data_IF_250875399973
#
_entry.id   IF_250875399973
#
_cell.length_a   1.000
_cell.length_b   1.000
_cell.length_c   1.000
_cell.angle_alpha   90.00
_cell.angle_beta   90.00
_cell.angle_gamma   90.00
#
_symmetry.space_group_name_H-M   'P 1'
#
loop_
_entity.id
_entity.type
_entity.pdbx_description
1 polymer ?
#
# COMPACT_ATOMS: atom_id res chain seq x y z
N UNK A 1 5.71 -17.99 5.78
CA UNK A 1 4.68 -19.28 6.97
C UNK A 1 3.08 -18.96 6.24
N UNK A 2 2.67 -18.44 5.40
CA UNK A 2 0.89 -18.90 4.58
C UNK A 2 1.43 -18.83 3.32
N UNK A 3 2.49 -18.15 2.40
CA UNK A 3 2.95 -18.64 1.38
C UNK A 3 3.58 -20.20 1.40
N UNK A 4 4.33 -20.82 2.12
CA UNK A 4 4.64 -22.20 2.26
C UNK A 4 3.67 -22.72 2.40
N UNK A 5 2.78 -22.56 3.31
CA UNK A 5 1.43 -23.64 3.42
C UNK A 5 0.63 -23.89 1.84
N UNK A 6 0.17 -22.55 1.39
CA UNK A 6 -0.27 -22.74 -0.09
C UNK A 6 0.28 -23.11 -1.28
N UNK A 7 1.55 -23.01 -0.91
CA UNK A 7 2.66 -24.01 -2.07
C UNK A 7 2.94 -25.52 -1.93
N UNK A 8 2.36 -25.67 -0.43
CA UNK A 8 2.56 -27.37 0.01
C UNK A 8 1.08 -28.25 0.06
N UNK A 9 0.14 -26.96 -0.26
CA UNK A 9 -0.97 -27.51 -0.26
C UNK A 9 -1.30 -27.56 -2.08
N UNK A 10 -1.03 -27.14 -2.84
CA UNK A 10 -0.68 -26.79 -4.47
C UNK A 10 -0.04 -28.25 -4.46
N UNK A 11 1.37 -28.07 -4.21
CA UNK A 11 1.96 -29.65 -4.72
C UNK A 11 1.40 -30.64 -4.34
N UNK A 12 0.79 -30.89 -3.22
CA UNK A 12 0.00 -32.52 -3.12
C UNK A 12 -1.40 -32.29 -3.84
N UNK A 13 -2.15 -31.10 -4.32
CA UNK A 13 -3.30 -31.70 -5.33
C UNK A 13 -2.80 -31.99 -6.21
N UNK A 14 -1.87 -31.14 -6.89
CA UNK A 14 -1.26 -31.76 -7.98
C UNK A 14 -0.32 -32.87 -8.17
N UNK A 15 0.24 -33.95 -6.92
CA UNK A 15 0.20 -34.86 -7.21
C UNK A 15 -0.65 -35.96 -6.77
N UNK A 16 -1.68 -35.03 -6.39
CA UNK A 16 -2.91 -35.89 -6.55
C UNK A 16 -3.90 -35.86 -7.93
N UNK A 17 -3.64 -35.14 -8.50
CA UNK A 17 -4.20 -34.68 -9.72
C UNK A 17 -3.82 -36.03 -11.12
N UNK A 18 -2.31 -35.99 -10.63
CA UNK A 18 -1.18 -36.97 -11.77
C UNK A 18 -1.83 -38.72 -11.38
N UNK A 19 -2.02 -39.07 -9.85
CA UNK A 19 -2.56 -39.79 -9.40
C UNK A 19 -3.61 -40.54 -9.90
N UNK A 20 -4.83 -39.75 -10.14
CA UNK A 20 -5.88 -40.07 -10.45
C UNK A 20 -6.04 -40.13 -11.62
N UNK A 21 -5.22 -39.62 -12.56
CA UNK A 21 -4.91 -39.72 -14.26
C UNK A 21 -3.99 -41.08 -14.67
N UNK A 22 -3.31 -41.61 -13.14
CA UNK A 22 -2.44 -42.67 -13.34
C UNK A 22 -3.60 -43.97 -13.90
N UNK A 23 -4.82 -43.62 -12.20
CA UNK A 23 -5.81 -44.34 -11.83
C UNK A 23 -6.74 -44.77 -13.17
N UNK A 24 -6.72 -43.81 -13.42
CA UNK A 24 -7.85 -44.30 -14.54
C UNK A 24 -7.65 -44.91 -15.79
N UNK A 25 -6.50 -44.07 -16.21
CA UNK A 25 -5.94 -45.11 -17.56
C UNK A 25 -5.44 -46.67 -16.83
N UNK A 26 -5.30 -46.99 -15.87
CA UNK A 26 -5.73 -48.29 -15.40
C UNK A 26 -6.64 -48.52 -15.25
N UNK A 27 -7.61 -48.33 -14.58
CA UNK A 27 -9.22 -49.06 -14.98
C UNK A 27 -9.65 -48.77 -16.42
N UNK A 28 -9.40 -48.12 -17.35
CA UNK A 28 -9.48 -47.85 -18.78
C UNK A 28 -8.51 -49.67 -19.37
N UNK A 29 -8.06 -49.61 -18.86
CA UNK A 29 -7.46 -50.94 -19.78
C UNK A 29 -7.75 -52.53 -18.85
N UNK A 30 -8.29 -52.43 -17.36
CA UNK A 30 -8.86 -53.11 -16.79
C UNK A 30 -10.18 -53.54 -17.37
N UNK A 31 -10.93 -52.72 -17.96
CA UNK A 31 -12.29 -52.82 -18.51
C UNK A 31 -12.03 -53.77 -19.56
N UNK A 32 -10.99 -53.04 -20.55
CA UNK A 32 -11.01 -54.06 -21.68
C UNK A 32 -10.11 -54.92 -21.99
N UNK A 33 -9.52 -55.30 -20.90
CA UNK A 33 -8.72 -56.69 -20.33
C UNK A 33 -10.31 -57.90 -19.96
N UNK A 34 -11.34 -57.29 -18.94
CA UNK A 34 -12.36 -57.98 -18.73
C UNK A 34 -13.39 -58.69 -19.85
N UNK A 35 -13.49 -57.18 -20.57
CA UNK A 35 -14.73 -57.60 -21.89
C UNK A 35 -13.82 -58.67 -22.95
N UNK A 36 -12.59 -58.34 -23.05
CA UNK A 36 -11.83 -59.26 -23.84
C UNK A 36 -11.99 -60.86 -23.01
N UNK A 37 -11.62 -61.19 -21.91
CA UNK A 37 -12.14 -62.05 -21.57
C UNK A 37 -13.15 -62.76 -21.27
N UNK A 38 -14.07 -62.13 -20.81
CA UNK A 38 -15.52 -62.34 -21.04
C UNK A 38 -16.03 -62.90 -22.68
N UNK A 39 -15.62 -61.80 -23.74
CA UNK A 39 -16.12 -62.38 -25.14
C UNK A 39 -15.47 -63.53 -25.19
N UNK A 40 -14.24 -64.30 -24.41
CA UNK A 40 -13.63 -65.49 -24.97
C UNK A 40 -14.17 -66.29 -23.61
N UNK A 41 -14.60 -66.55 -23.28
CA UNK A 41 -15.66 -67.06 -22.09
C UNK A 41 -17.15 -67.61 -22.93
N UNK A 42 -17.77 -66.79 -23.34
CA UNK A 42 -18.59 -66.42 -24.35
C UNK A 42 -18.56 -67.49 -25.39
N UNK A 43 -17.18 -67.32 -26.32
CA UNK A 43 -16.66 -68.30 -27.39
C UNK A 43 -16.35 -69.68 -26.83
N UNK A 44 -15.53 -69.91 -25.87
CA UNK A 44 -15.52 -71.29 -25.53
C UNK A 44 -17.18 -72.16 -24.85
N UNK A 45 -17.19 -71.41 -24.81
CA UNK A 45 -19.11 -72.02 -23.94
C UNK A 45 -19.70 -72.19 -25.02
N UNK A 46 -19.59 -71.41 -26.00
CA UNK A 46 -20.77 -72.04 -27.49
C UNK A 46 -19.93 -73.06 -28.32
N UNK A 47 -18.21 -72.61 -28.13
CA UNK A 47 -17.77 -74.45 -28.41
C UNK A 47 -18.32 -75.46 -27.73
N UNK A 48 -18.08 -75.28 -25.93
CA UNK A 48 -18.49 -76.42 -25.44
C UNK A 48 -19.78 -77.24 -25.42
N UNK A 49 -20.97 -76.34 -25.85
CA UNK A 49 -22.15 -76.41 -26.21
C UNK A 49 -22.62 -77.12 -27.90
N UNK A 50 -21.74 -76.49 -28.59
CA UNK A 50 -21.16 -77.70 -30.13
C UNK A 50 -20.95 -78.69 -29.71
N UNK A 51 -20.00 -78.98 -28.88
CA UNK A 51 -19.12 -80.29 -28.80
C UNK A 51 -20.43 -81.67 -28.35
N UNK A 52 -21.02 -81.27 -26.69
CA UNK A 52 -21.82 -81.11 -26.54
C UNK A 52 -23.21 -82.01 -27.17
N UNK A 53 -23.93 -81.22 -28.18
CA UNK A 53 -24.87 -81.67 -29.44
C UNK A 53 -24.31 -82.53 -29.80
N UNK A 54 -22.79 -82.57 -30.36
CA UNK A 54 -22.07 -83.44 -31.46
C UNK A 54 -21.90 -84.76 -30.67
N UNK A 55 -21.55 -85.12 -29.30
CA UNK A 55 -21.75 -86.27 -28.64
C UNK A 55 -23.11 -86.56 -28.56
N UNK A 56 -24.63 -85.89 -28.29
CA UNK A 56 -26.03 -86.37 -28.34
C UNK A 56 -26.70 -86.85 -29.80
N UNK A 57 -25.91 -86.44 -31.05
CA UNK A 57 -25.96 -86.54 -31.99
C UNK A 57 -25.51 -88.01 -32.14
N UNK A 58 -24.36 -88.55 -31.66
CA UNK A 58 -23.39 -89.87 -31.83
C UNK A 58 -24.28 -90.81 -30.85
N UNK A 59 -24.80 -90.43 -29.62
CA UNK A 59 -25.57 -91.57 -28.86
C UNK A 59 -26.53 -91.80 -29.56
N UNK A 60 -27.03 -91.25 -30.84
CA UNK A 60 -28.22 -92.39 -31.17
C UNK A 60 -27.93 -93.20 -32.51
N UNK A 61 -26.66 -93.37 -32.55
CA UNK A 61 -26.03 -94.25 -33.84
C UNK A 61 -25.52 -95.42 -33.10
N UNK A 62 -24.81 -96.59 -33.99
CA UNK A 62 -24.00 -98.06 -33.84
C UNK A 62 -22.63 -97.64 -32.78
N UNK A 63 -22.40 -98.81 -32.34
CA UNK A 63 -21.73 -98.29 -30.83
C UNK A 63 -20.06 -98.28 -30.62
N UNK A 64 -19.41 -98.96 -31.69
CA UNK A 64 -17.26 -99.00 -31.10
C UNK A 64 -16.78 -98.20 -31.72
N UNK A 65 -17.24 -97.49 -32.93
CA UNK A 65 -16.32 -96.82 -33.27
C UNK A 65 -16.66 -94.99 -32.92
N UNK A 66 -17.80 -94.87 -33.04
CA UNK A 66 -18.67 -93.68 -32.35
C UNK A 66 -18.39 -93.69 -30.65
N UNK A 67 -17.95 -95.03 -29.79
CA UNK A 67 -17.50 -94.69 -28.14
C UNK A 67 -16.00 -94.19 -28.69
N UNK A 68 -15.10 -94.13 -29.37
CA UNK A 68 -13.91 -93.32 -29.42
C UNK A 68 -13.75 -92.18 -29.81
N UNK A 69 -14.98 -91.87 -30.73
CA UNK A 69 -15.22 -90.33 -30.76
C UNK A 69 -15.75 -89.54 -30.37
N UNK A 70 -16.72 -90.43 -29.09
CA UNK A 70 -17.30 -89.49 -28.14
C UNK A 70 -16.38 -89.09 -27.14
N UNK A 71 -15.28 -90.24 -26.76
CA UNK A 71 -14.54 -90.19 -25.65
C UNK A 71 -13.73 -88.80 -26.49
N UNK A 72 -13.51 -88.40 -27.42
CA UNK A 72 -12.41 -87.28 -27.75
C UNK A 72 -13.50 -85.93 -27.72
N UNK A 73 -14.51 -86.02 -27.84
CA UNK A 73 -15.06 -85.04 -27.78
C UNK A 73 -14.95 -84.43 -26.42
N UNK A 74 -15.09 -85.67 -25.20
CA UNK A 74 -15.19 -85.60 -23.78
C UNK A 74 -14.37 -84.77 -23.15
N UNK A 75 -13.01 -85.28 -23.60
CA UNK A 75 -11.71 -85.30 -23.29
C UNK A 75 -11.61 -83.28 -23.90
N UNK A 76 -11.41 -82.98 -25.37
CA UNK A 76 -11.68 -81.48 -25.79
C UNK A 76 -12.76 -80.94 -24.90
N UNK A 77 -13.77 -81.23 -24.29
CA UNK A 77 -15.08 -80.58 -23.73
C UNK A 77 -14.21 -80.12 -22.00
N UNK A 78 -13.41 -80.99 -21.50
CA UNK A 78 -12.78 -80.85 -20.23
C UNK A 78 -11.56 -80.26 -20.14
N UNK A 79 -11.10 -79.99 -21.93
CA UNK A 79 -10.02 -78.60 -21.66
C UNK A 79 -10.49 -77.69 -21.96
N UNK A 80 -11.45 -77.21 -22.89
CA UNK A 80 -12.10 -76.02 -22.66
C UNK A 80 -12.69 -75.52 -21.47
N UNK A 81 -13.72 -76.51 -20.61
CA UNK A 81 -14.01 -76.10 -19.43
C UNK A 81 -12.91 -75.62 -18.77
N UNK A 82 -11.81 -76.29 -18.70
CA UNK A 82 -10.23 -75.56 -18.06
C UNK A 82 -10.29 -74.45 -18.00
N UNK A 83 -9.83 -73.67 -19.45
CA UNK A 83 -9.68 -72.26 -20.28
C UNK A 83 -10.85 -71.71 -19.23
N UNK A 84 -12.03 -72.25 -19.35
CA UNK A 84 -13.32 -71.66 -18.97
C UNK A 84 -12.82 -71.17 -17.76
N UNK A 85 -12.38 -71.93 -16.91
CA UNK A 85 -12.31 -71.99 -15.77
C UNK A 85 -11.18 -71.16 -15.42
N UNK A 86 -9.84 -70.94 -16.19
CA UNK A 86 -8.85 -70.00 -15.98
C UNK A 86 -9.43 -68.72 -15.87
N UNK A 87 -10.01 -68.19 -16.80
CA UNK A 87 -10.39 -66.91 -17.67
C UNK A 87 -11.78 -66.61 -16.29
N UNK A 88 -12.43 -67.03 -15.37
CA UNK A 88 -13.28 -66.95 -14.88
C UNK A 88 -12.24 -66.70 -13.33
N UNK A 89 -11.39 -67.35 -13.23
CA UNK A 89 -10.50 -66.70 -12.23
C UNK A 89 -9.65 -65.31 -12.22
N UNK A 90 -9.33 -65.29 -13.20
CA UNK A 90 -8.90 -64.18 -14.02
C UNK A 90 -9.82 -63.02 -14.08
N UNK A 91 -11.40 -63.08 -14.19
CA UNK A 91 -12.18 -62.08 -14.03
C UNK A 91 -12.38 -61.49 -12.84
N UNK A 92 -12.18 -62.42 -11.93
CA UNK A 92 -12.43 -62.63 -10.24
C UNK A 92 -11.25 -61.34 -10.11
N UNK A 93 -10.29 -61.66 -10.71
CA UNK A 93 -8.79 -60.50 -9.71
C UNK A 93 -9.21 -59.34 -10.81
N UNK A 94 -9.67 -59.25 -12.21
CA UNK A 94 -10.16 -57.97 -12.08
C UNK A 94 -10.61 -57.17 -11.14
N UNK A 95 -11.98 -58.27 -10.82
CA UNK A 95 -12.85 -57.12 -10.10
C UNK A 95 -12.25 -56.71 -8.72
N UNK A 96 -11.33 -57.44 -8.03
CA UNK A 96 -10.68 -57.30 -7.13
C UNK A 96 -9.75 -55.79 -7.48
N UNK A 97 -9.17 -56.08 -8.38
CA UNK A 97 -8.04 -54.59 -8.52
C UNK A 97 -8.95 -53.49 -8.79
N UNK A 98 -10.35 -53.37 -9.06
CA UNK A 98 -11.09 -52.22 -10.11
C UNK A 98 -11.47 -52.28 -8.75
N UNK A 99 -11.93 -52.93 -7.84
CA UNK A 99 -12.47 -52.33 -6.10
C UNK A 99 -11.53 -51.85 -5.40
N UNK A 100 -10.43 -52.03 -5.35
CA UNK A 100 -8.75 -51.72 -5.00
C UNK A 100 -8.61 -50.29 -5.14
N UNK A 101 -8.72 -50.05 -6.43
CA UNK A 101 -8.60 -48.92 -7.37
C UNK A 101 -10.12 -48.03 -6.91
N UNK A 102 -10.91 -48.17 -6.98
CA UNK A 102 -11.84 -47.49 -6.49
C UNK A 102 -12.01 -47.01 -4.95
N UNK A 103 -11.12 -47.80 -3.87
CA UNK A 103 -11.26 -47.01 -2.73
C UNK A 103 -10.36 -46.12 -2.96
N UNK A 104 -9.24 -46.35 -3.48
CA UNK A 104 -7.83 -45.79 -3.77
C UNK A 104 -8.13 -44.29 -4.19
N UNK A 105 -9.65 -44.36 -5.59
CA UNK A 105 -10.04 -43.01 -6.03
C UNK A 105 -10.69 -42.49 -4.74
N UNK A 106 -11.63 -43.03 -4.37
CA UNK A 106 -12.01 -42.68 -3.27
C UNK A 106 -11.22 -41.82 -2.02
N UNK A 107 -10.09 -42.44 -1.55
CA UNK A 107 -9.58 -41.84 -0.40
C UNK A 107 -8.74 -40.59 -0.75
N UNK A 108 -8.28 -40.12 -2.17
CA UNK A 108 -7.71 -39.23 -2.81
C UNK A 108 -8.39 -38.35 -2.84
N UNK A 109 -9.89 -38.34 -3.26
CA UNK A 109 -11.53 -37.70 -3.16
C UNK A 109 -11.03 -36.58 -1.77
N UNK A 110 -11.18 -37.50 -1.08
CA UNK A 110 -11.25 -37.33 0.57
C UNK A 110 -10.37 -36.29 1.26
N UNK A 111 -9.08 -36.46 0.79
CA UNK A 111 -7.49 -36.34 0.70
C UNK A 111 -7.76 -34.50 0.00
N UNK A 112 -8.63 -34.41 -1.37
CA UNK A 112 -8.42 -33.13 -1.56
C UNK A 112 -9.70 -32.14 -1.20
N UNK A 113 -10.40 -32.75 -0.62
CA UNK A 113 -11.53 -32.23 0.11
C UNK A 113 -11.15 -31.59 1.33
N UNK A 114 -10.05 -32.28 2.05
CA UNK A 114 -9.66 -32.10 3.38
C UNK A 114 -8.83 -30.42 3.40
N UNK A 115 -7.48 -30.68 1.81
CA UNK A 115 -6.72 -29.80 1.70
C UNK A 115 -8.09 -28.60 1.15
N UNK A 116 -8.41 -28.78 0.39
CA UNK A 116 -9.31 -27.52 0.09
C UNK A 116 -9.63 -26.55 1.13
N UNK A 117 -10.25 -27.31 2.51
CA UNK A 117 -10.92 -27.18 4.02
C UNK A 117 -9.93 -26.55 3.96
N UNK A 118 -8.39 -26.56 4.31
CA UNK A 118 -7.38 -26.14 5.02
C UNK A 118 -7.21 -25.01 4.16
N UNK A 119 -7.23 -24.93 2.73
CA UNK A 119 -7.26 -23.27 2.01
C UNK A 119 -7.90 -22.49 2.74
N UNK A 120 -9.32 -23.24 2.32
CA UNK A 120 -10.24 -22.08 2.53
C UNK A 120 -10.66 -21.37 4.14
N UNK A 121 -9.83 -21.93 5.42
CA UNK A 121 -9.85 -21.17 6.50
C UNK A 121 -8.55 -20.95 6.62
N UNK A 122 -6.75 -21.33 5.85
CA UNK A 122 -6.12 -20.12 5.45
C UNK A 122 -6.74 -18.58 5.14
N UNK A 123 -7.22 -18.83 3.88
CA UNK A 123 -7.56 -17.74 3.14
C UNK A 123 -8.53 -16.93 4.07
N UNK A 124 -9.89 -17.48 4.70
CA UNK A 124 -10.89 -16.47 5.55
C UNK A 124 -9.80 -16.21 6.73
N UNK A 125 -8.98 -17.06 7.54
CA UNK A 125 -7.88 -15.83 8.40
C UNK A 125 -7.04 -14.54 7.84
N UNK A 126 -6.90 -14.83 6.46
CA UNK A 126 -6.22 -14.01 5.90
C UNK A 126 -6.96 -12.76 5.33
N UNK A 127 -7.73 -13.17 5.36
CA UNK A 127 -9.19 -11.69 5.02
C UNK A 127 -9.56 -11.38 5.97
N UNK A 128 -9.86 -11.82 7.74
CA UNK A 128 -9.87 -11.28 8.67
C UNK A 128 -8.83 -10.32 8.76
N UNK A 129 -7.62 -10.48 8.40
CA UNK A 129 -6.45 -10.04 9.14
C UNK A 129 -6.67 -8.68 8.65
N UNK A 130 -6.77 -8.57 7.66
CA UNK A 130 -6.36 -7.82 6.57
C UNK A 130 -7.22 -6.80 6.28
N UNK A 131 -8.77 -7.14 7.05
CA UNK A 131 -9.44 -5.97 7.35
C UNK A 131 -9.53 -5.39 8.82
N UNK A 132 -9.38 -6.31 9.54
CA UNK A 132 -8.62 -5.46 11.01
C UNK A 132 -7.33 -4.24 11.12
N UNK A 133 -6.49 -4.24 9.90
CA UNK A 133 -5.35 -3.74 9.63
C UNK A 133 -6.21 -2.37 8.71
N UNK A 134 -6.79 -3.32 7.92
CA UNK A 134 -7.51 -1.59 6.90
C UNK A 134 -8.65 -0.64 7.94
N UNK A 135 -9.09 -1.20 9.27
CA UNK A 135 -9.62 -0.49 10.03
C UNK A 135 -8.97 0.00 10.84
N UNK A 136 -7.92 -0.30 11.57
CA UNK A 136 -7.05 0.37 11.98
C UNK A 136 -6.22 1.28 11.74
N UNK A 137 -5.79 1.20 10.31
CA UNK A 137 -5.39 2.14 9.35
C UNK A 137 -6.45 3.31 8.90
N UNK A 138 -7.48 3.16 8.66
CA UNK A 138 -8.59 4.10 8.40
C UNK A 138 -8.65 4.95 9.98
N UNK A 139 -9.10 4.67 11.05
CA UNK A 139 -8.87 5.30 12.29
C UNK A 139 -7.52 5.63 12.58
N UNK A 140 -6.66 5.53 11.97
CA UNK A 140 -5.86 6.44 12.39
C UNK A 140 -5.02 7.45 11.26
N UNK A 141 -5.80 7.05 10.41
CA UNK A 141 -5.88 8.22 9.26
C UNK A 141 -6.82 9.34 9.42
N UNK A 142 -7.86 9.10 9.95
CA UNK A 142 -8.84 10.10 10.33
C UNK A 142 -8.75 10.40 11.69
N UNK A 143 -7.97 10.09 12.45
CA UNK A 143 -7.06 10.77 14.12
C UNK A 143 -6.26 11.96 13.05
N UNK A 144 -5.29 11.73 12.24
CA UNK A 144 -4.46 12.25 11.91
C UNK A 144 -5.06 14.07 11.28
N UNK A 145 -6.14 13.31 10.53
CA UNK A 145 -6.87 14.51 9.70
C UNK A 145 -7.93 15.22 10.85
N UNK A 146 -7.97 15.03 11.90
CA UNK A 146 -8.45 15.73 13.38
C UNK A 146 -7.71 16.80 13.83
N UNK A 147 -6.35 15.76 13.97
CA UNK A 147 -4.91 16.69 14.61
C UNK A 147 -5.02 17.74 13.25
N UNK A 148 -4.91 17.59 11.92
CA UNK A 148 -4.10 18.59 11.31
C UNK A 148 -5.00 19.60 10.71
N UNK A 149 -6.07 19.73 11.02
CA UNK A 149 -7.31 20.36 11.16
C UNK A 149 -7.43 21.49 12.03
N UNK A 150 -6.96 20.72 13.49
CA UNK A 150 -6.72 21.50 14.78
C UNK A 150 -5.37 22.76 14.51
N UNK A 151 -4.55 21.74 13.67
CA UNK A 151 -2.93 22.63 14.26
C UNK A 151 -3.12 23.85 12.63
N UNK A 152 -4.18 23.48 11.57
CA UNK A 152 -4.22 24.55 10.87
C UNK A 152 -4.91 25.68 10.97
N UNK A 153 -5.88 25.62 12.16
CA UNK A 153 -7.19 26.57 12.98
C UNK A 153 -6.03 27.59 14.10
N UNK A 154 -5.15 27.05 14.46
CA UNK A 154 -4.22 27.61 15.63
C UNK A 154 -2.98 27.69 14.53
N UNK A 155 -2.84 27.52 13.38
CA UNK A 155 -2.00 28.42 12.53
C UNK A 155 -2.27 29.71 11.89
N UNK A 156 -3.79 29.74 11.33
CA UNK A 156 -4.22 30.37 10.50
C UNK A 156 -4.82 31.63 11.92
N UNK A 157 -4.93 31.47 13.14
CA UNK A 157 -5.22 32.50 14.38
C UNK A 157 -3.75 33.33 14.81
N UNK A 158 -2.77 32.72 14.54
CA UNK A 158 -1.26 33.00 14.45
C UNK A 158 -0.91 34.12 13.60
N UNK A 159 -1.19 33.26 12.19
CA UNK A 159 -1.19 34.02 11.30
C UNK A 159 -1.95 35.68 11.40
N UNK A 160 -3.18 35.65 11.51
CA UNK A 160 -3.92 36.93 11.68
C UNK A 160 -3.13 37.88 12.83
N UNK A 161 -2.76 37.33 13.80
CA UNK A 161 -2.10 38.05 14.86
C UNK A 161 -0.72 38.42 14.66
N UNK A 162 -0.05 37.95 14.08
CA UNK A 162 1.17 38.40 13.34
C UNK A 162 0.63 39.66 12.63
N UNK A 163 -0.30 39.35 11.24
CA UNK A 163 -0.57 40.86 10.47
C UNK A 163 -1.07 41.54 11.19
N UNK A 164 -1.73 41.57 12.23
CA UNK A 164 -2.53 42.60 12.84
C UNK A 164 -1.47 43.54 13.80
N UNK A 165 -0.19 43.17 14.29
CA UNK A 165 0.52 43.31 15.23
C UNK A 165 1.75 43.74 13.86
N UNK A 166 1.58 43.79 12.64
CA UNK A 166 2.45 43.93 11.61
C UNK A 166 1.69 45.59 11.60
N UNK A 167 0.73 45.66 10.57
CA UNK A 167 0.02 46.46 10.63
C UNK A 167 -0.34 47.73 11.62
N UNK A 168 -0.60 47.75 12.67
CA UNK A 168 0.19 48.16 14.00
C UNK A 168 0.92 49.09 13.98
N UNK A 169 2.36 48.10 14.05
CA UNK A 169 3.72 48.32 14.24
C UNK A 169 3.99 49.61 12.97
N UNK A 170 3.47 49.07 11.32
CA UNK A 170 3.87 49.94 10.56
C UNK A 170 3.17 51.32 10.53
N UNK A 171 2.10 50.97 11.28
CA UNK A 171 1.22 52.54 11.25
C UNK A 171 2.05 53.56 12.29
N UNK A 172 2.67 52.72 13.43
CA UNK A 172 3.04 53.37 14.88
C UNK A 172 4.40 53.89 13.79
N UNK A 173 5.29 53.07 13.00
CA UNK A 173 6.31 53.51 12.63
C UNK A 173 6.26 55.28 11.78
N UNK A 174 5.20 54.70 10.98
CA UNK A 174 4.84 55.52 9.96
C UNK A 174 4.20 57.14 10.83
N UNK A 175 4.03 57.22 11.98
CA UNK A 175 3.58 57.81 12.94
C UNK A 175 5.15 58.97 13.77
N UNK A 176 5.58 57.92 13.95
CA UNK A 176 7.24 58.78 14.41
C UNK A 176 8.10 59.10 12.92
N UNK A 177 7.83 58.44 12.06
CA UNK A 177 8.91 59.18 10.93
C UNK A 177 8.14 60.70 10.74
N UNK A 178 6.71 60.76 10.96
CA UNK A 178 6.33 62.07 10.56
C UNK A 178 6.72 63.28 11.59
N UNK A 179 6.21 62.81 12.79
CA UNK A 179 6.70 63.23 14.00
C UNK A 179 8.76 64.13 13.64
N UNK A 180 8.88 63.17 13.91
CA UNK A 180 10.55 63.26 13.27
C UNK A 180 10.50 63.79 11.73
N UNK A 181 10.36 64.09 11.29
CA UNK A 181 10.36 64.63 10.41
C UNK A 181 9.46 66.51 10.31
N UNK A 182 8.83 66.51 11.24
CA UNK A 182 7.64 67.55 11.91
C UNK A 182 8.70 68.70 12.80
N UNK A 183 9.46 67.63 13.42
CA UNK A 183 10.65 68.69 14.61
C UNK A 183 11.48 68.86 13.72
N UNK A 184 12.40 67.97 12.96
CA UNK A 184 13.29 68.42 11.77
C UNK A 184 13.02 69.95 10.96
N UNK A 185 12.04 70.20 10.90
CA UNK A 185 11.39 71.21 9.88
C UNK A 185 11.45 72.48 10.86
N UNK A 186 11.03 72.51 12.27
CA UNK A 186 10.80 73.19 13.38
C UNK A 186 12.44 73.74 13.66
N UNK A 187 13.17 72.62 13.82
CA UNK A 187 14.57 72.34 14.04
C UNK A 187 15.22 74.21 12.99
N UNK A 188 15.39 73.44 11.46
CA UNK A 188 15.30 74.27 10.60
C UNK A 188 14.67 75.56 10.51
N UNK A 189 13.84 75.84 10.72
CA UNK A 189 13.09 77.21 10.64
C UNK A 189 13.67 77.92 11.99
N UNK A 190 13.66 77.31 13.14
CA UNK A 190 14.39 78.04 14.02
C UNK A 190 15.83 78.33 14.01
N UNK A 191 16.99 77.55 13.59
CA UNK A 191 17.79 78.13 12.72
C UNK A 191 18.39 79.07 12.08
N UNK A 192 17.24 78.98 11.22
CA UNK A 192 16.94 80.10 10.22
C UNK A 192 16.49 81.51 11.10
N UNK A 193 16.03 81.65 12.32
CA UNK A 193 15.12 82.98 13.05
C UNK A 193 16.53 83.21 13.36
N UNK A 194 17.07 82.19 13.96
CA UNK A 194 18.56 82.47 14.81
C UNK A 194 19.50 83.24 14.03
N UNK A 195 19.44 82.96 12.64
CA UNK A 195 20.98 83.41 11.73
C UNK A 195 20.02 84.40 11.51
N UNK A 196 18.83 84.89 10.69
CA UNK A 196 18.95 86.19 11.22
C UNK A 196 18.37 87.18 12.21
N UNK A 197 18.09 86.63 12.98
CA UNK A 197 18.82 87.39 14.54
C UNK A 197 20.21 87.91 14.94
N UNK A 198 20.95 86.60 14.22
CA UNK A 198 22.63 86.92 14.45
C UNK A 198 22.99 88.27 13.64
N UNK A 199 22.24 87.98 12.22
CA UNK A 199 23.05 88.47 11.38
C UNK A 199 22.33 90.10 11.49
N UNK A 200 20.84 90.63 12.16
CA UNK A 200 20.38 91.85 12.36
C UNK A 200 21.57 92.29 13.57
N UNK A 201 21.54 91.64 14.38
CA UNK A 201 22.68 92.15 15.46
C UNK A 201 24.13 92.65 15.08
N UNK A 202 24.34 92.34 14.57
CA UNK A 202 25.67 92.47 13.55
C UNK A 202 25.71 93.64 12.87
N UNK A 203 24.49 93.91 12.26
CA UNK A 203 24.39 95.24 11.16
C UNK A 203 24.28 96.08 11.88
N UNK A 204 23.26 96.23 13.01
CA UNK A 204 23.11 97.10 14.41
C UNK A 204 24.43 97.59 14.98
N UNK A 205 24.88 96.51 15.58
CA UNK A 205 26.42 96.53 16.22
C UNK A 205 27.48 97.35 14.77
N UNK A 206 27.51 96.90 13.46
CA UNK A 206 28.43 98.06 13.05
C UNK A 206 27.78 99.45 12.60
N UNK A 207 26.08 99.26 12.75
CA UNK A 207 25.85 100.48 12.17
C UNK A 207 26.30 101.67 13.91
N UNK A 208 25.70 101.01 15.10
CA UNK A 208 26.16 101.60 16.05
C UNK A 208 28.21 102.27 16.43
N UNK A 209 28.56 101.09 15.83
CA UNK A 209 29.83 101.68 15.75
C UNK A 209 30.18 102.69 14.79
N UNK A 210 29.28 102.91 13.57
CA UNK A 210 29.90 103.95 12.44
C UNK A 210 29.21 104.80 13.15
N UNK A 211 28.14 105.40 13.98
CA UNK A 211 27.62 106.28 14.64
C UNK A 211 28.53 107.24 15.61
N UNK A 212 29.46 106.23 16.13
CA UNK A 212 30.32 106.43 17.02
C UNK A 212 31.35 107.08 16.16
N UNK A 213 32.18 106.72 15.40
CA UNK A 213 33.35 106.59 14.55
C UNK A 213 33.43 107.87 13.85
N UNK A 214 31.73 108.72 13.49
CA UNK A 214 31.55 109.89 12.69
C UNK A 214 31.24 110.75 13.89
N UNK A 215 30.98 110.54 15.41
CA UNK A 215 31.42 111.29 16.28
C UNK A 215 32.79 111.29 16.51
N UNK A 216 33.75 112.25 16.00
CA UNK A 216 35.17 112.59 16.15
C UNK A 216 35.18 112.96 17.80
N UNK A 217 34.97 112.33 18.89
CA UNK A 217 35.42 112.67 19.90
C UNK A 217 36.09 111.74 21.01
N UNK A 218 36.99 111.82 21.23
CA UNK A 218 37.80 110.82 21.99
C UNK A 218 37.06 110.37 23.13
N UNK A 219 36.68 109.31 23.21
CA UNK A 219 36.25 108.78 24.55
C UNK A 219 36.95 107.28 24.92
N UNK A 220 37.12 107.38 26.33
CA UNK A 220 37.76 105.95 26.73
C UNK A 220 36.50 105.36 27.25
N UNK A 221 36.37 103.82 26.95
CA UNK A 221 35.52 103.00 27.74
C UNK A 221 36.64 101.95 28.93
N UNK A 222 36.14 102.33 30.05
CA UNK A 222 36.84 101.47 30.88
C UNK A 222 35.75 100.49 31.58
N UNK A 223 35.75 99.52 31.02
CA UNK A 223 35.22 98.09 31.92
C UNK A 223 35.45 97.82 33.14
N UNK A 224 34.74 98.29 34.43
CA UNK A 224 34.74 97.70 35.56
C UNK A 224 34.33 96.77 36.17
N UNK A 225 34.78 95.21 36.06
CA UNK A 225 34.05 94.05 36.26
C UNK A 225 33.05 93.98 37.36
N UNK A 226 33.37 94.72 38.39
CA UNK A 226 32.29 94.87 39.63
C UNK A 226 31.28 95.26 39.67
N UNK A 227 30.81 96.33 38.42
CA UNK A 227 29.63 96.72 38.47
C UNK A 227 29.21 96.81 37.39
N UNK A 228 28.42 96.05 36.49
CA UNK A 228 27.52 95.67 35.19
C UNK A 228 27.43 96.74 34.56
N UNK A 229 28.16 97.97 34.46
CA UNK A 229 27.48 99.62 34.06
C UNK A 229 28.26 100.16 33.55
N UNK A 230 28.16 100.59 31.95
CA UNK A 230 28.93 101.50 31.41
C UNK A 230 29.16 103.15 31.93
N UNK A 231 30.00 103.58 32.12
CA UNK A 231 30.35 105.01 32.33
C UNK A 231 30.78 105.85 31.40
N UNK A 232 29.98 106.63 30.62
CA UNK A 232 30.92 107.71 29.60
C UNK A 232 31.74 109.04 30.53
N UNK A 233 32.97 108.96 30.80
CA UNK A 233 33.05 110.04 31.24
C UNK A 233 34.09 111.23 29.91
N UNK A 234 33.15 112.29 30.04
CA UNK A 234 33.97 113.36 29.33
C UNK A 234 34.63 114.96 29.04
N UNK A 235 35.63 114.90 28.63
CA UNK A 235 36.39 116.22 28.72
C UNK A 235 35.78 117.44 27.96
N UNK A 236 34.47 118.14 28.32
CA UNK A 236 35.06 119.28 26.80
C UNK A 236 35.79 120.59 26.83
N UNK A 237 36.46 120.66 26.24
CA UNK A 237 37.14 122.03 25.54
C UNK A 237 36.25 122.79 25.19
N UNK A 238 36.21 124.21 25.19
CA UNK A 238 35.10 125.27 25.02
C UNK A 238 35.18 125.57 23.42
N UNK A 239 34.19 125.95 22.60
CA UNK A 239 34.29 126.84 21.73
C UNK A 239 32.77 127.60 22.47
#
# INVERSE_FOLDING_TARGET
>A
DLQTAVVQITLQLQSDAENVSGLTNRVAQIIRDRDEWQDRINRLQDEVEKKNAHIRQLEEREPEVERRIRQQYVLQIEILQREIKDFNEKLQDRDRLLNEINKEKKEIELRKLKEYEKFDQIHNQERQNLQGQLRTANENFRNLEEQWTVERRQHDDLQMKYEQLRASTETQVGQWESEIQQQKKYIENFNLEIHEMETKFKNDRRQFERDIDVTNCSFFICFNKSIEKFILVGKGKKC
#
